data_IF_843126810919
#
_entry.id   IF_843126810919
#
_cell.length_a   1.000
_cell.length_b   1.000
_cell.length_c   1.000
_cell.angle_alpha   90.00
_cell.angle_beta   90.00
_cell.angle_gamma   90.00
#
_symmetry.space_group_name_H-M   'P 1'
#
loop_
_entity.id
_entity.type
_entity.pdbx_description
1 polymer ?
#
# COMPACT_ATOMS: atom_id res chain seq x y z
N UNK A 1 -23.27 -34.70 -8.92
CA UNK A 1 -22.37 -33.58 -8.18
C UNK A 1 -22.48 -32.30 -8.49
N UNK A 2 -23.05 -31.50 -7.23
CA UNK A 2 -23.22 -30.13 -7.46
C UNK A 2 -21.47 -29.45 -7.73
N UNK A 3 -21.15 -28.93 -8.37
CA UNK A 3 -20.37 -27.97 -8.56
C UNK A 3 -20.58 -26.85 -6.97
N UNK A 4 -19.22 -26.94 -6.19
CA UNK A 4 -19.50 -25.73 -5.35
C UNK A 4 -19.44 -24.29 -5.63
N UNK A 5 -19.83 -23.16 -4.97
CA UNK A 5 -19.73 -21.60 -5.76
C UNK A 5 -18.33 -21.75 -5.64
N UNK A 6 -17.89 -20.91 -6.72
CA UNK A 6 -16.66 -20.27 -7.13
C UNK A 6 -16.46 -19.17 -6.13
N UNK A 7 -15.34 -19.37 -4.72
CA UNK A 7 -15.12 -18.22 -3.91
C UNK A 7 -14.01 -17.37 -4.01
N UNK A 8 -14.81 -16.38 -3.79
CA UNK A 8 -13.94 -14.69 -4.42
C UNK A 8 -14.27 -14.11 -3.30
N UNK A 9 -12.44 -13.62 -2.65
CA UNK A 9 -12.79 -12.66 -1.92
C UNK A 9 -13.57 -11.24 -2.40
N UNK A 10 -15.03 -11.26 -1.74
CA UNK A 10 -15.80 -10.05 -2.22
C UNK A 10 -15.36 -8.77 -1.62
N UNK A 11 -14.30 -8.81 -2.11
CA UNK A 11 -13.60 -6.92 -2.10
C UNK A 11 -13.83 -6.28 -3.10
N UNK A 12 -15.06 -5.71 -2.80
CA UNK A 12 -15.82 -4.41 -3.67
C UNK A 12 -15.17 -3.00 -3.80
N UNK A 13 -13.61 -3.07 -2.93
CA UNK A 13 -13.03 -1.72 -2.42
C UNK A 13 -11.44 -2.36 -3.13
N UNK A 14 -10.82 -1.43 -4.56
CA UNK A 14 -10.01 -2.06 -4.87
C UNK A 14 -8.65 -1.52 -3.58
N UNK A 15 -7.72 -2.31 -3.45
CA UNK A 15 -6.73 -1.73 -2.05
C UNK A 15 -6.48 -0.48 -1.66
N UNK A 16 -5.73 -0.05 -3.52
CA UNK A 16 -5.25 1.57 -3.34
C UNK A 16 -5.99 2.69 -2.88
N UNK A 17 -7.69 2.02 -2.90
CA UNK A 17 -8.87 3.59 -2.78
C UNK A 17 -9.11 3.46 -0.71
N UNK A 18 -8.42 2.14 -0.99
CA UNK A 18 -8.46 2.52 0.42
C UNK A 18 -6.87 3.42 1.48
N UNK A 19 -5.72 3.24 1.08
CA UNK A 19 -5.30 3.71 0.76
C UNK A 19 -4.71 5.49 1.00
N UNK A 20 -5.56 5.71 -0.26
CA UNK A 20 -6.19 6.84 -0.74
C UNK A 20 -7.27 7.54 0.23
N UNK A 21 -8.22 6.41 0.98
CA UNK A 21 -8.53 7.33 1.77
C UNK A 21 -8.34 7.82 3.13
N UNK A 22 -7.18 6.90 3.26
CA UNK A 22 -6.75 7.39 4.94
C UNK A 22 -5.61 8.38 4.78
N UNK A 23 -5.05 8.73 3.34
CA UNK A 23 -4.68 10.09 3.17
C UNK A 23 -5.28 11.05 3.00
N UNK A 24 -6.19 10.65 2.40
CA UNK A 24 -7.48 12.16 2.78
C UNK A 24 -7.93 12.32 3.82
N UNK A 25 -8.22 11.35 4.35
CA UNK A 25 -9.23 11.52 6.12
C UNK A 25 -8.10 11.89 6.61
N UNK A 26 -6.85 11.79 6.65
CA UNK A 26 -5.46 12.09 7.32
C UNK A 26 -5.23 13.76 7.08
N UNK A 27 -5.18 14.06 5.96
CA UNK A 27 -5.00 15.59 5.58
C UNK A 27 -5.93 16.27 5.78
N UNK A 28 -7.34 15.97 5.99
CA UNK A 28 -8.42 16.52 6.43
C UNK A 28 -8.41 16.84 7.82
N UNK A 29 -8.19 15.77 8.82
CA UNK A 29 -7.64 15.72 10.22
C UNK A 29 -6.21 16.77 10.40
N UNK A 30 -5.44 16.44 9.98
CA UNK A 30 -4.39 17.68 9.70
C UNK A 30 -4.56 18.80 9.68
N UNK A 31 -5.58 19.45 8.46
CA UNK A 31 -5.86 20.48 8.76
C UNK A 31 -7.14 21.20 10.03
N UNK A 32 -7.64 20.53 10.48
CA UNK A 32 -8.50 20.78 11.52
C UNK A 32 -7.94 20.60 12.97
N UNK A 33 -6.48 19.56 12.83
CA UNK A 33 -6.14 19.47 14.35
C UNK A 33 -4.90 19.75 14.05
N UNK A 34 -4.01 20.65 13.27
CA UNK A 34 -2.56 20.87 13.19
C UNK A 34 -1.78 20.04 14.15
N UNK A 35 -0.77 18.63 14.64
CA UNK A 35 -0.13 18.24 14.95
C UNK A 35 1.10 18.31 14.31
N UNK A 36 2.02 18.36 14.85
CA UNK A 36 3.33 18.33 13.98
C UNK A 36 4.50 16.87 14.42
N UNK A 37 5.37 16.47 13.74
CA UNK A 37 6.02 15.21 14.42
C UNK A 37 7.25 16.20 15.49
N UNK A 38 7.27 15.19 16.62
CA UNK A 38 8.35 16.03 17.47
C UNK A 38 9.43 15.39 17.03
N UNK A 39 10.36 16.47 17.24
CA UNK A 39 12.02 16.88 16.75
C UNK A 39 11.62 17.70 15.17
N UNK A 40 11.84 18.74 15.23
CA UNK A 40 11.97 19.39 14.53
C UNK A 40 13.55 19.63 13.78
N UNK A 41 14.85 19.33 13.77
CA UNK A 41 16.08 18.98 13.46
C UNK A 41 16.27 18.28 12.37
N UNK A 42 15.12 16.68 12.74
CA UNK A 42 14.86 16.02 11.59
C UNK A 42 14.47 16.00 10.07
N UNK A 43 14.10 17.15 9.91
CA UNK A 43 13.06 17.94 9.11
C UNK A 43 13.60 17.78 7.67
N UNK A 44 14.69 17.53 7.35
CA UNK A 44 15.84 17.60 6.54
C UNK A 44 15.85 16.28 6.11
N UNK A 45 16.12 14.95 6.46
CA UNK A 45 16.29 14.06 6.66
C UNK A 45 15.14 13.32 6.42
N UNK A 46 13.85 13.56 6.67
CA UNK A 46 12.24 13.45 7.28
C UNK A 46 11.60 13.58 6.07
N UNK A 47 12.23 14.66 5.15
CA UNK A 47 11.84 14.09 3.24
C UNK A 47 12.19 13.31 2.40
N UNK A 48 13.76 13.43 3.02
CA UNK A 48 13.86 12.13 1.98
C UNK A 48 13.71 10.65 1.90
N UNK A 49 13.82 10.66 3.05
CA UNK A 49 13.36 9.04 3.98
C UNK A 49 11.50 9.28 3.30
N UNK A 50 11.04 9.84 3.44
CA UNK A 50 8.99 9.93 2.67
C UNK A 50 9.24 9.44 1.33
N UNK A 51 10.38 10.41 0.69
CA UNK A 51 10.00 9.62 -1.05
C UNK A 51 11.31 8.17 -1.16
N UNK A 52 11.99 7.98 -0.45
CA UNK A 52 12.89 6.55 0.05
C UNK A 52 11.84 5.64 -0.37
N UNK A 53 10.58 6.20 1.13
CA UNK A 53 9.57 5.29 1.11
C UNK A 53 8.28 5.10 -0.13
N UNK A 54 7.97 6.28 -0.45
CA UNK A 54 6.91 6.32 -2.33
C UNK A 54 7.73 5.22 -2.90
N UNK A 55 9.28 5.38 -3.22
CA UNK A 55 9.42 5.25 -4.31
C UNK A 55 9.97 3.53 -4.32
N UNK A 56 10.37 3.45 -2.41
CA UNK A 56 10.42 2.16 -2.60
C UNK A 56 8.96 0.86 -2.34
N UNK A 57 8.32 1.52 -1.86
CA UNK A 57 7.19 0.99 -1.64
C UNK A 57 6.58 0.44 -3.51
N UNK A 58 6.21 2.08 -4.14
CA UNK A 58 6.17 1.90 -5.76
C UNK A 58 6.51 0.87 -6.43
N UNK A 59 7.62 0.66 -6.11
CA UNK A 59 9.11 -0.33 -7.15
C UNK A 59 8.94 -1.70 -6.23
N UNK A 60 7.90 -1.81 -4.95
CA UNK A 60 7.51 -3.35 -4.44
C UNK A 60 6.23 -3.84 -4.65
N UNK A 61 5.64 -2.56 -5.48
CA UNK A 61 3.54 -2.78 -5.89
C UNK A 61 4.43 -3.23 -7.07
N UNK A 62 5.25 -2.41 -8.28
CA UNK A 62 5.45 -2.77 -9.20
C UNK A 62 6.11 -4.05 -9.90
N UNK A 63 6.75 -4.51 -8.59
CA UNK A 63 7.69 -5.82 -8.76
C UNK A 63 6.61 -7.21 -8.74
N UNK A 64 5.49 -6.81 -7.60
CA UNK A 64 4.68 -7.82 -7.29
C UNK A 64 3.71 -8.02 -8.69
N UNK A 65 2.77 -6.86 -8.93
CA UNK A 65 2.23 -6.71 -10.69
C UNK A 65 2.63 -7.43 -11.69
N UNK A 66 4.31 -6.95 -11.76
CA UNK A 66 4.97 -7.74 -12.83
C UNK A 66 5.39 -9.13 -12.61
N UNK A 67 4.96 -9.70 -11.01
CA UNK A 67 5.10 -11.41 -11.39
C UNK A 67 3.76 -12.12 -11.89
N UNK A 68 2.64 -11.06 -11.23
CA UNK A 68 1.33 -11.63 -12.19
C UNK A 68 1.27 -11.14 -13.38
N UNK A 69 2.14 -10.47 -14.26
CA UNK A 69 2.04 -10.18 -15.56
C UNK A 69 2.40 -11.52 -16.01
N UNK A 70 4.19 -11.71 -16.15
CA UNK A 70 4.91 -13.06 -16.13
C UNK A 70 3.61 -14.42 -15.53
N UNK A 71 3.03 -14.29 -15.06
CA UNK A 71 2.84 -15.07 -14.70
C UNK A 71 0.96 -15.62 -15.83
N UNK A 72 1.23 -14.67 -16.31
CA UNK A 72 -0.37 -14.58 -17.31
C UNK A 72 -1.60 -14.29 -16.30
N UNK A 73 -1.33 -14.13 -15.46
CA UNK A 73 -2.76 -14.45 -14.49
C UNK A 73 -2.70 -12.35 -13.88
N UNK A 74 -4.33 -12.04 -14.39
CA UNK A 74 -4.62 -10.92 -14.17
C UNK A 74 -4.40 -10.61 -12.49
N UNK A 75 -3.44 -9.41 -12.37
CA UNK A 75 -3.53 -9.43 -10.62
C UNK A 75 -4.99 -8.74 -9.73
N UNK A 76 -6.05 -8.88 -10.68
CA UNK A 76 -7.48 -8.61 -10.19
C UNK A 76 -7.89 -9.89 -9.22
N UNK A 77 -8.24 -9.30 -7.63
CA UNK A 77 -8.48 -10.43 -6.76
C UNK A 77 -10.13 -11.30 -7.66
N UNK A 78 -10.81 -11.20 -8.31
CA UNK A 78 -12.00 -11.56 -8.74
C UNK A 78 -11.64 -12.83 -9.83
N UNK A 79 -10.60 -13.35 -10.23
CA UNK A 79 -9.99 -14.20 -10.63
C UNK A 79 -9.74 -15.43 -10.12
N UNK A 80 -10.17 -16.39 -10.21
CA UNK A 80 -9.43 -17.35 -9.83
C UNK A 80 -8.28 -18.06 -9.62
N UNK A 81 -7.40 -17.96 -8.40
CA UNK A 81 -6.08 -18.04 -8.36
C UNK A 81 -5.61 -19.38 -9.05
N UNK A 82 -5.57 -19.87 -10.15
CA UNK A 82 -5.15 -20.99 -10.90
C UNK A 82 -3.49 -21.46 -10.76
N UNK A 83 -2.71 -20.24 -9.77
CA UNK A 83 -1.18 -20.83 -9.75
C UNK A 83 -0.48 -19.91 -7.91
N UNK A 84 0.20 -20.44 -7.19
CA UNK A 84 0.48 -19.71 -6.06
C UNK A 84 1.68 -18.82 -6.69
N UNK A 85 1.39 -17.96 -6.92
CA UNK A 85 3.09 -16.82 -7.29
C UNK A 85 4.02 -16.76 -6.06
N UNK A 86 4.73 -17.56 -5.52
CA UNK A 86 5.92 -17.61 -4.80
C UNK A 86 7.04 -17.36 -5.08
N UNK A 87 7.37 -16.52 -5.82
CA UNK A 87 8.60 -16.16 -6.58
C UNK A 87 8.67 -14.41 -6.59
N UNK A 88 10.21 -14.12 -6.32
CA UNK A 88 9.98 -12.55 -6.03
C UNK A 88 9.60 -11.57 -4.55
N UNK A 89 8.93 -10.40 -4.46
CA UNK A 89 8.20 -10.21 -3.58
C UNK A 89 7.54 -11.28 -2.91
N UNK A 90 6.87 -11.89 -3.43
CA UNK A 90 6.14 -12.81 -2.56
C UNK A 90 6.98 -14.08 -1.64
N UNK A 91 8.12 -14.17 -1.84
CA UNK A 91 9.09 -15.07 -0.79
C UNK A 91 9.03 -14.84 0.43
N UNK A 92 8.76 -13.51 0.55
CA UNK A 92 9.30 -12.20 1.91
C UNK A 92 7.77 -12.47 2.20
N UNK A 93 6.81 -12.05 2.22
CA UNK A 93 5.70 -11.68 2.50
C UNK A 93 4.40 -12.51 1.47
N UNK A 94 3.43 -12.43 2.04
CA UNK A 94 2.16 -13.27 1.16
C UNK A 94 1.74 -11.82 0.46
N UNK A 95 1.44 -10.51 0.73
CA UNK A 95 0.98 -9.29 0.76
C UNK A 95 1.29 -8.12 0.24
N UNK A 96 3.12 -8.51 -0.63
CA UNK A 96 4.05 -7.53 -0.99
C UNK A 96 3.02 -6.12 -1.60
N UNK A 97 2.40 -6.24 -2.11
CA UNK A 97 1.59 -4.72 -2.77
C UNK A 97 0.81 -4.37 -1.41
N UNK A 98 -0.09 -4.78 -0.70
CA UNK A 98 -0.52 -4.36 0.67
C UNK A 98 0.46 -3.51 1.09
N UNK A 99 1.95 -4.13 1.88
CA UNK A 99 3.09 -3.80 1.89
C UNK A 99 3.85 -2.35 0.99
N UNK A 100 3.46 -2.69 0.17
CA UNK A 100 3.93 -1.29 -0.99
C UNK A 100 3.01 -0.18 -0.86
N UNK A 101 2.09 -0.28 -0.22
CA UNK A 101 1.11 0.92 -0.65
C UNK A 101 1.35 0.96 1.37
N UNK A 102 1.03 0.94 2.13
CA UNK A 102 1.87 1.11 3.46
C UNK A 102 2.83 1.87 3.54
N UNK A 103 3.89 1.52 2.98
CA UNK A 103 5.57 1.99 3.13
C UNK A 103 4.78 3.42 2.02
N UNK A 104 4.31 3.54 1.01
CA UNK A 104 3.98 4.80 0.49
C UNK A 104 2.96 5.74 1.19
N UNK A 105 2.13 5.23 2.16
CA UNK A 105 1.14 6.11 2.76
C UNK A 105 2.08 6.59 4.02
N UNK A 106 3.27 6.14 4.29
CA UNK A 106 3.55 6.25 5.41
C UNK A 106 4.74 7.29 5.28
N UNK A 107 5.38 6.92 3.92
CA UNK A 107 6.09 7.99 2.80
C UNK A 107 5.37 9.42 2.57
N UNK A 108 4.18 9.11 1.96
CA UNK A 108 3.11 10.77 1.91
C UNK A 108 2.85 11.53 3.41
N UNK A 109 3.23 10.74 4.69
CA UNK A 109 3.00 11.10 5.98
C UNK A 109 4.27 12.06 6.00
N UNK A 110 5.30 11.38 6.13
CA UNK A 110 6.55 11.84 6.43
C UNK A 110 6.70 13.14 5.27
N UNK A 111 6.87 13.27 4.10
CA UNK A 111 6.66 14.10 2.87
C UNK A 111 5.53 15.59 3.25
N UNK A 112 4.91 15.48 3.85
CA UNK A 112 3.21 16.00 3.82
C UNK A 112 3.66 16.65 5.70
N UNK A 113 4.83 16.09 6.98
CA UNK A 113 4.69 16.23 7.98
C UNK A 113 3.70 16.44 8.54
N UNK A 114 2.57 15.22 8.09
CA UNK A 114 1.03 14.63 8.77
C UNK A 114 1.29 13.81 9.67
N UNK A 115 1.01 13.79 10.84
CA UNK A 115 1.16 12.30 11.64
C UNK A 115 0.21 11.64 11.48
N UNK A 116 -1.16 12.53 11.51
CA UNK A 116 -2.73 11.93 11.08
C UNK A 116 -2.76 11.28 9.84
N UNK A 117 -1.68 11.08 9.05
CA UNK A 117 -1.85 10.15 8.02
C UNK A 117 -1.13 8.88 8.25
N UNK A 118 -0.49 8.75 9.12
CA UNK A 118 0.49 7.04 9.99
C UNK A 118 -0.67 7.01 10.89
N UNK A 119 -1.18 7.57 11.86
CA UNK A 119 -2.03 7.08 12.85
C UNK A 119 -3.95 6.58 12.14
N UNK A 120 -4.07 6.90 11.05
CA UNK A 120 -4.80 6.58 10.27
C UNK A 120 -4.43 4.91 9.24
N UNK A 121 -3.17 4.58 9.36
CA UNK A 121 -2.65 3.63 8.38
C UNK A 121 -2.88 2.02 8.95
#
# INVERSE_FOLDING_TARGET
MSAAPAEHADVRFPPPLLYAAVVLAGSRLGRAWPVKFAGGALAPGRRTAGWVLVAGGAALCGAAVQQFRAAGTSPVPVRPTTALVAAGPYRFTRNPMYLGLSAGTAGVALITGNPWVLALL
#
